data_IF_953080070614
#
_entry.id   IF_953080070614
#
_cell.length_a   1.000
_cell.length_b   1.000
_cell.length_c   1.000
_cell.angle_alpha   90.00
_cell.angle_beta   90.00
_cell.angle_gamma   90.00
#
_symmetry.space_group_name_H-M   'P 1'
#
loop_
_entity.id
_entity.type
_entity.pdbx_description
1 polymer ?
#
# COMPACT_ATOMS: atom_id res chain seq x y z
N UNK A 1 -4.47 -79.71 -35.08
CA UNK A 1 -5.38 -78.94 -34.89
C UNK A 1 -5.18 -77.83 -36.24
N UNK A 2 -6.35 -77.81 -36.84
CA UNK A 2 -6.95 -77.04 -37.76
C UNK A 2 -8.22 -75.70 -37.52
N UNK A 3 -7.64 -74.40 -38.23
CA UNK A 3 -8.02 -73.36 -38.27
C UNK A 3 -9.47 -73.60 -38.91
N UNK A 4 -10.70 -73.45 -38.72
CA UNK A 4 -12.08 -73.16 -39.53
C UNK A 4 -12.84 -71.90 -38.91
N UNK A 5 -13.45 -70.95 -40.08
CA UNK A 5 -13.76 -69.79 -39.95
C UNK A 5 -15.36 -70.33 -39.93
N UNK A 6 -15.46 -68.61 -39.18
CA UNK A 6 -17.21 -68.19 -39.25
C UNK A 6 -16.89 -66.16 -39.53
N UNK A 7 -17.98 -66.28 -40.44
CA UNK A 7 -18.10 -65.17 -41.21
C UNK A 7 -19.83 -64.75 -40.24
N UNK A 8 -19.59 -63.24 -40.44
CA UNK A 8 -20.83 -62.49 -40.17
C UNK A 8 -20.41 -61.12 -40.57
N UNK A 9 -20.83 -60.57 -41.75
CA UNK A 9 -22.12 -60.23 -41.99
C UNK A 9 -22.65 -58.41 -41.46
N UNK A 10 -22.01 -57.60 -42.61
CA UNK A 10 -22.38 -55.89 -42.29
C UNK A 10 -24.24 -55.33 -41.74
N UNK A 11 -24.28 -54.65 -40.84
CA UNK A 11 -25.68 -54.06 -40.92
C UNK A 11 -25.22 -52.57 -40.47
N UNK A 12 -25.36 -51.89 -41.86
CA UNK A 12 -25.91 -50.20 -41.53
C UNK A 12 -27.11 -50.21 -41.14
N UNK A 13 -26.99 -49.09 -39.72
CA UNK A 13 -27.99 -48.72 -39.37
C UNK A 13 -27.64 -47.11 -39.46
N UNK A 14 -28.77 -46.59 -40.40
CA UNK A 14 -28.93 -45.29 -40.43
C UNK A 14 -29.97 -44.66 -39.66
N UNK A 15 -29.57 -43.73 -38.63
CA UNK A 15 -30.41 -43.00 -37.50
C UNK A 15 -30.87 -41.52 -37.92
N UNK A 16 -31.85 -41.84 -38.43
CA UNK A 16 -32.78 -39.91 -39.27
C UNK A 16 -32.69 -39.13 -37.80
N UNK A 17 -32.24 -37.77 -38.20
CA UNK A 17 -32.79 -36.34 -36.81
C UNK A 17 -33.83 -36.11 -36.95
N UNK A 18 -34.38 -35.91 -35.78
CA UNK A 18 -35.70 -35.40 -35.67
C UNK A 18 -35.62 -33.70 -34.62
N UNK A 19 -35.96 -32.51 -35.52
CA UNK A 19 -35.89 -31.93 -34.54
C UNK A 19 -36.72 -31.11 -34.05
N UNK A 20 -36.35 -30.62 -32.75
CA UNK A 20 -37.65 -30.30 -32.02
C UNK A 20 -37.56 -28.69 -31.91
N UNK A 21 -38.42 -27.72 -32.61
CA UNK A 21 -38.88 -26.12 -32.23
C UNK A 21 -38.99 -25.84 -30.44
N UNK A 22 -38.85 -25.11 -29.88
CA UNK A 22 -39.11 -24.29 -29.15
C UNK A 22 -39.61 -22.82 -29.06
N UNK A 23 -40.68 -22.20 -28.90
CA UNK A 23 -41.69 -21.51 -29.14
C UNK A 23 -40.63 -20.69 -27.95
N UNK A 24 -40.90 -19.05 -27.97
CA UNK A 24 -40.65 -18.05 -27.23
C UNK A 24 -41.78 -18.15 -26.00
N UNK A 25 -41.43 -17.97 -24.99
CA UNK A 25 -42.22 -17.42 -23.57
C UNK A 25 -41.56 -16.21 -23.03
N UNK A 26 -42.31 -14.83 -23.31
CA UNK A 26 -42.23 -13.65 -22.56
C UNK A 26 -42.29 -13.73 -21.11
N UNK A 27 -41.97 -13.82 -20.36
CA UNK A 27 -42.43 -13.57 -18.88
C UNK A 27 -42.48 -12.21 -18.43
N UNK A 28 -42.73 -11.30 -17.93
CA UNK A 28 -42.64 -9.91 -17.30
C UNK A 28 -42.13 -10.68 -15.88
N UNK A 29 -40.60 -10.00 -15.93
CA UNK A 29 -39.83 -9.73 -14.21
C UNK A 29 -39.88 -8.38 -14.24
N UNK A 30 -40.43 -7.41 -13.22
CA UNK A 30 -40.08 -6.71 -12.46
C UNK A 30 -38.71 -7.02 -11.89
N UNK A 31 -37.48 -6.94 -12.34
CA UNK A 31 -36.49 -7.44 -11.16
C UNK A 31 -35.84 -5.84 -11.05
N UNK A 32 -35.93 -5.56 -9.77
CA UNK A 32 -34.83 -4.21 -9.73
C UNK A 32 -33.54 -4.99 -10.33
N UNK A 33 -33.13 -3.77 -11.02
CA UNK A 33 -31.41 -3.28 -11.38
C UNK A 33 -31.00 -3.52 -10.29
N UNK A 34 -30.02 -4.12 -9.71
CA UNK A 34 -29.19 -3.91 -8.53
C UNK A 34 -28.26 -3.27 -9.30
N UNK A 35 -27.84 -1.62 -9.01
CA UNK A 35 -27.40 -0.66 -9.60
C UNK A 35 -26.02 -1.37 -8.75
N UNK A 36 -25.36 -1.79 -9.41
CA UNK A 36 -23.90 -2.16 -9.60
C UNK A 36 -23.50 -1.06 -9.26
N UNK A 37 -23.13 -0.25 -8.25
CA UNK A 37 -22.38 0.74 -7.91
C UNK A 37 -21.43 0.96 -8.60
N UNK A 38 -21.60 1.88 -9.75
CA UNK A 38 -20.26 2.48 -10.34
C UNK A 38 -19.35 3.19 -9.24
N UNK A 39 -18.47 2.68 -8.50
CA UNK A 39 -17.53 3.00 -7.68
C UNK A 39 -17.16 4.39 -8.52
N UNK A 40 -17.48 5.16 -7.79
CA UNK A 40 -17.00 6.81 -8.63
C UNK A 40 -15.45 6.66 -8.67
N UNK A 41 -14.64 6.69 -10.22
CA UNK A 41 -13.14 6.61 -10.09
C UNK A 41 -12.44 7.37 -9.68
N UNK A 42 -11.89 6.65 -8.29
CA UNK A 42 -11.28 7.35 -7.22
C UNK A 42 -10.03 8.72 -8.12
N UNK A 43 -9.94 9.90 -7.90
CA UNK A 43 -9.37 10.68 -8.61
C UNK A 43 -7.48 10.15 -7.93
N UNK A 44 -6.96 9.53 -9.12
CA UNK A 44 -5.72 9.02 -9.14
C UNK A 44 -4.62 9.76 -8.63
N UNK A 45 -3.89 9.89 -7.59
CA UNK A 45 -3.07 10.35 -6.76
C UNK A 45 -2.08 11.29 -6.90
N UNK A 46 -1.67 12.38 -6.82
CA UNK A 46 -1.23 13.51 -7.70
C UNK A 46 -0.41 14.63 -6.33
N UNK A 47 0.57 15.25 -6.85
CA UNK A 47 1.31 16.56 -6.28
C UNK A 47 1.33 17.46 -6.31
N UNK A 48 0.12 18.05 -5.01
CA UNK A 48 -0.41 19.43 -5.23
C UNK A 48 0.94 20.15 -5.09
N UNK A 49 1.61 19.78 -4.65
CA UNK A 49 3.06 20.48 -4.54
C UNK A 49 4.73 19.40 -3.99
N UNK A 50 6.13 19.92 -3.88
CA UNK A 50 6.99 19.23 -3.54
C UNK A 50 6.54 18.69 -2.38
N UNK A 51 5.38 18.92 -0.99
CA UNK A 51 5.56 17.65 0.48
C UNK A 51 4.38 17.60 -0.01
N UNK A 52 3.28 17.94 -0.68
CA UNK A 52 1.83 17.87 -0.95
C UNK A 52 1.68 16.57 -1.75
N UNK A 53 0.92 15.39 -1.35
CA UNK A 53 -0.01 14.41 -2.11
C UNK A 53 -1.41 14.88 -2.20
N UNK A 54 -1.91 14.48 -3.02
CA UNK A 54 -3.48 14.48 -2.93
C UNK A 54 -4.24 13.50 -3.15
N UNK A 55 -4.55 12.56 -2.89
CA UNK A 55 -5.32 11.18 -3.15
C UNK A 55 -6.33 10.77 -2.25
N UNK A 56 -6.88 9.68 -2.69
CA UNK A 56 -8.26 9.27 -1.87
C UNK A 56 -7.57 7.81 -0.92
N UNK A 57 -7.73 8.55 0.37
CA UNK A 57 -7.09 7.67 2.18
C UNK A 57 -8.09 6.78 2.14
N UNK A 58 -9.40 7.50 2.47
CA UNK A 58 -10.20 6.64 3.24
C UNK A 58 -11.25 5.74 2.41
N UNK A 59 -11.01 6.51 0.85
CA UNK A 59 -11.94 5.06 -0.31
C UNK A 59 -13.44 5.99 -0.36
N UNK A 60 -13.70 7.27 0.20
CA UNK A 60 -14.94 7.69 -0.07
C UNK A 60 -15.10 8.54 -1.51
N UNK A 61 -14.19 8.33 -2.74
CA UNK A 61 -14.28 8.99 -3.46
C UNK A 61 -13.65 10.52 -4.05
N UNK A 62 -13.41 11.02 -2.99
CA UNK A 62 -12.65 12.73 -2.83
C UNK A 62 -11.36 12.06 -2.28
N UNK A 63 -10.87 13.33 -3.26
CA UNK A 63 -9.22 13.57 -2.83
C UNK A 63 -9.00 14.12 -1.12
N UNK A 64 -8.60 13.13 -0.30
CA UNK A 64 -7.58 14.11 1.11
C UNK A 64 -6.23 14.96 0.45
N UNK A 65 -5.92 15.22 1.42
CA UNK A 65 -4.92 16.23 1.37
C UNK A 65 -3.71 15.88 2.75
N UNK A 66 -2.64 14.86 1.98
CA UNK A 66 -1.47 14.14 3.21
C UNK A 66 -0.32 15.33 2.91
N UNK A 67 0.15 15.92 4.12
CA UNK A 67 0.84 16.65 4.10
C UNK A 67 2.24 16.40 4.36
N UNK A 68 3.33 15.86 4.02
CA UNK A 68 4.80 14.99 4.56
C UNK A 68 6.21 16.33 4.38
N UNK A 69 6.10 16.94 5.75
CA UNK A 69 7.20 18.05 5.29
C UNK A 69 8.43 17.45 5.62
N UNK A 70 9.71 17.72 4.63
CA UNK A 70 10.62 17.34 4.51
C UNK A 70 10.74 16.17 4.34
N UNK A 71 10.14 15.13 3.86
CA UNK A 71 9.37 13.91 3.36
C UNK A 71 10.22 12.59 5.15
N UNK A 72 10.46 13.43 5.42
CA UNK A 72 11.10 12.19 7.10
C UNK A 72 10.19 11.52 7.19
N UNK A 73 8.79 11.66 6.85
CA UNK A 73 7.56 10.90 7.76
C UNK A 73 7.13 11.50 9.64
N UNK A 74 7.84 12.19 9.18
CA UNK A 74 7.80 12.62 11.05
C UNK A 74 6.72 13.72 10.84
N UNK A 75 5.84 14.52 11.60
CA UNK A 75 4.91 15.87 11.93
C UNK A 75 3.79 15.31 10.08
N UNK A 76 4.02 14.46 9.72
CA UNK A 76 2.98 14.46 8.68
C UNK A 76 1.43 14.27 9.08
N UNK A 77 0.86 15.22 8.44
CA UNK A 77 -0.74 15.82 8.45
C UNK A 77 -1.92 15.15 7.90
N UNK A 78 -3.14 15.37 7.92
CA UNK A 78 -4.11 14.41 6.42
C UNK A 78 -5.48 15.32 7.27
N UNK A 79 -5.95 16.40 5.84
CA UNK A 79 -6.94 16.28 5.77
C UNK A 79 -8.41 15.93 4.94
N UNK A 80 -8.93 15.81 5.32
CA UNK A 80 -10.08 14.63 5.02
C UNK A 80 -10.48 16.00 4.19
N UNK A 81 -11.00 14.88 2.35
CA UNK A 81 -11.82 15.60 1.30
C UNK A 81 -13.30 15.83 1.51
N UNK A 82 -13.96 15.86 0.88
CA UNK A 82 -15.26 16.20 0.64
C UNK A 82 -15.86 16.45 -0.84
N UNK A 83 -16.93 16.10 -0.58
CA UNK A 83 -17.76 15.92 -2.10
C UNK A 83 -17.44 17.67 -3.36
N UNK A 84 -17.77 18.48 -2.01
CA UNK A 84 -17.41 19.92 -2.75
C UNK A 84 -16.10 20.03 -2.96
N UNK A 85 -14.98 19.64 -2.85
CA UNK A 85 -13.49 20.06 -3.04
C UNK A 85 -12.97 20.49 -1.45
N UNK A 86 -13.82 20.62 -0.71
CA UNK A 86 -13.14 21.54 0.57
C UNK A 86 -12.60 20.36 1.38
N UNK A 87 -11.80 20.73 2.66
CA UNK A 87 -10.78 19.85 2.96
C UNK A 87 -11.06 20.14 4.68
N UNK A 88 -11.15 19.16 5.92
CA UNK A 88 -11.37 19.25 7.15
C UNK A 88 -10.60 20.39 7.68
N UNK A 89 -10.74 20.26 9.04
CA UNK A 89 -9.03 20.57 9.40
C UNK A 89 -8.20 19.94 10.00
N UNK A 90 -6.89 20.27 10.30
CA UNK A 90 -5.95 19.60 10.24
C UNK A 90 -5.60 18.68 11.08
N UNK A 91 -5.70 17.33 10.90
CA UNK A 91 -5.13 15.90 11.88
C UNK A 91 -3.98 15.44 11.64
N UNK A 92 -3.02 15.41 13.36
CA UNK A 92 -1.48 14.72 12.41
C UNK A 92 -1.54 13.35 12.79
N UNK A 93 -0.68 13.12 12.15
CA UNK A 93 -0.92 11.46 11.64
C UNK A 93 -0.76 10.91 13.59
N UNK A 94 0.24 11.31 14.43
CA UNK A 94 0.51 11.25 15.54
C UNK A 94 -0.81 10.79 16.69
N UNK A 95 -1.55 11.99 16.08
CA UNK A 95 -3.43 11.95 16.86
C UNK A 95 -4.08 10.42 16.46
N UNK A 96 -4.02 10.82 15.32
CA UNK A 96 -5.21 9.70 14.77
C UNK A 96 -4.77 8.07 15.00
N UNK A 97 -3.09 7.90 15.07
CA UNK A 97 -2.59 6.49 15.22
C UNK A 97 -2.28 6.43 16.84
N UNK A 98 -2.80 7.04 17.89
CA UNK A 98 -2.87 6.75 18.78
C UNK A 98 -1.80 7.19 19.85
N UNK A 99 -0.74 7.90 19.38
CA UNK A 99 0.35 8.04 20.01
C UNK A 99 0.43 8.66 21.21
N UNK A 100 1.30 8.56 22.44
CA UNK A 100 1.18 9.03 23.71
C UNK A 100 2.36 10.04 23.93
N UNK A 101 2.03 10.67 24.87
CA UNK A 101 2.38 12.40 25.19
C UNK A 101 4.33 12.18 24.95
N UNK A 102 4.81 11.55 24.80
CA UNK A 102 6.54 11.11 24.49
C UNK A 102 6.81 10.32 23.41
N UNK A 103 5.26 9.53 22.74
CA UNK A 103 5.76 8.79 21.44
C UNK A 103 5.67 10.05 20.31
N UNK A 104 6.46 9.11 18.99
CA UNK A 104 6.33 10.13 17.42
C UNK A 104 5.93 8.81 16.99
N UNK A 105 5.06 9.07 15.82
CA UNK A 105 4.89 8.62 14.47
C UNK A 105 5.64 9.15 13.25
N UNK A 106 6.50 8.38 13.24
CA UNK A 106 7.17 8.07 11.51
C UNK A 106 5.94 6.81 10.43
N UNK A 107 5.81 7.87 9.64
CA UNK A 107 4.66 7.62 8.40
C UNK A 107 5.19 7.53 6.89
N UNK A 108 4.93 6.60 6.24
CA UNK A 108 4.97 6.96 5.13
C UNK A 108 3.63 6.28 4.35
N UNK A 109 3.15 7.29 2.86
CA UNK A 109 2.39 7.37 2.47
C UNK A 109 2.43 7.05 0.71
N UNK A 110 1.73 5.49 0.05
CA UNK A 110 2.12 5.32 -1.34
C UNK A 110 1.13 4.39 -1.59
N UNK A 111 0.97 4.32 -2.49
CA UNK A 111 0.41 2.85 -3.32
C UNK A 111 1.11 2.03 -3.58
N UNK A 112 1.60 1.21 -2.68
CA UNK A 112 2.54 -0.29 -2.61
C UNK A 112 1.95 -1.22 -3.02
N UNK A 113 0.68 -1.22 -3.51
CA UNK A 113 0.06 -2.81 -3.69
C UNK A 113 0.13 -2.23 -5.26
N UNK A 114 0.10 -0.98 -5.64
CA UNK A 114 -0.45 -0.58 -7.14
C UNK A 114 -1.41 -0.91 -7.71
N UNK A 115 -2.63 -1.29 -6.44
CA UNK A 115 -4.04 -1.26 -7.01
C UNK A 115 -4.85 0.08 -7.05
N UNK A 116 -4.23 1.06 -6.92
CA UNK A 116 -4.88 2.84 -7.11
C UNK A 116 -5.60 2.82 -5.55
N UNK A 117 -5.14 2.29 -4.15
CA UNK A 117 -5.72 3.10 -3.23
C UNK A 117 -4.29 3.17 -2.71
N UNK A 118 -4.09 4.32 -1.74
CA UNK A 118 -3.40 4.52 -0.99
C UNK A 118 -2.91 3.86 0.37
N UNK A 119 -1.93 3.37 0.43
CA UNK A 119 -1.32 2.27 2.21
C UNK A 119 -0.80 3.70 2.53
N UNK A 120 -0.41 3.19 4.15
CA UNK A 120 0.07 3.56 5.54
C UNK A 120 0.85 2.69 5.43
N UNK A 121 2.28 2.91 5.91
CA UNK A 121 3.17 2.40 6.49
C UNK A 121 3.19 3.30 7.87
N UNK A 122 3.37 2.99 8.89
CA UNK A 122 3.51 3.72 10.24
C UNK A 122 4.42 2.93 11.75
N UNK A 123 4.99 3.66 11.95
CA UNK A 123 5.91 3.32 13.32
C UNK A 123 5.77 3.81 14.07
N UNK A 124 5.16 3.79 15.90
CA UNK A 124 5.92 4.36 17.09
C UNK A 124 6.29 4.25 17.65
N UNK A 125 7.48 5.20 18.52
CA UNK A 125 8.55 4.80 18.97
C UNK A 125 8.45 6.17 20.32
N UNK A 126 8.72 5.77 21.05
CA UNK A 126 9.02 6.45 22.23
C UNK A 126 10.42 6.75 22.62
N UNK A 127 10.98 7.72 21.52
CA UNK A 127 12.39 8.02 21.32
C UNK A 127 13.00 8.07 22.69
N UNK A 128 14.36 7.34 23.04
CA UNK A 128 15.55 6.85 23.79
C UNK A 128 15.90 8.64 24.12
N UNK A 129 16.20 9.57 25.33
CA UNK A 129 17.00 10.71 25.46
C UNK A 129 18.67 9.95 25.74
N UNK A 130 18.82 9.01 25.44
CA UNK A 130 20.13 8.29 25.04
C UNK A 130 20.56 8.21 23.78
N UNK A 131 21.85 6.95 24.00
CA UNK A 131 22.54 6.45 22.81
C UNK A 131 22.06 5.38 23.07
N UNK A 132 20.86 4.26 23.91
CA UNK A 132 20.00 3.10 23.82
C UNK A 132 18.83 3.65 22.78
N UNK A 133 18.94 2.36 22.01
CA UNK A 133 17.50 2.68 21.17
C UNK A 133 16.46 1.58 21.75
N UNK A 134 15.07 2.69 21.54
CA UNK A 134 14.09 1.45 21.93
C UNK A 134 13.63 1.25 20.74
N UNK A 135 12.31 0.28 21.22
CA UNK A 135 12.00 -0.54 20.24
C UNK A 135 10.32 0.16 20.18
N UNK A 136 9.80 -0.22 18.55
CA UNK A 136 8.48 0.89 18.42
C UNK A 136 7.73 -0.03 18.99
N UNK A 137 6.44 0.41 19.42
CA UNK A 137 5.39 -0.26 20.15
C UNK A 137 4.49 -0.64 19.08
N UNK A 138 4.35 -0.01 18.07
CA UNK A 138 3.51 0.19 16.41
C UNK A 138 4.37 -0.21 15.55
N UNK A 139 4.57 -1.19 14.60
CA UNK A 139 5.19 -1.19 13.41
C UNK A 139 4.19 -1.81 12.28
N UNK A 140 3.56 -0.70 11.33
CA UNK A 140 2.28 -1.77 10.88
C UNK A 140 2.63 -1.40 9.50
N UNK A 141 2.70 -2.04 8.33
CA UNK A 141 1.59 -2.04 6.85
C UNK A 141 0.16 -2.18 6.62
N UNK A 142 -0.33 -0.92 6.40
CA UNK A 142 -2.04 -0.85 6.51
C UNK A 142 -2.30 -0.68 5.44
N UNK A 143 -2.83 -1.63 4.43
CA UNK A 143 -3.55 -1.79 3.10
C UNK A 143 -4.13 -0.65 2.95
N UNK A 144 -4.42 0.26 2.46
CA UNK A 144 -5.74 1.21 1.79
C UNK A 144 -7.19 0.39 1.76
N UNK A 145 -8.35 0.70 1.17
CA UNK A 145 -8.85 2.03 2.52
C UNK A 145 -8.56 1.77 3.92
N UNK A 146 -8.19 3.47 4.63
CA UNK A 146 -7.51 3.15 6.04
C UNK A 146 -9.29 3.80 6.57
N UNK A 147 -8.78 4.01 7.58
CA UNK A 147 -10.34 4.42 8.42
C UNK A 147 -10.04 5.77 8.78
N UNK A 148 -11.10 6.92 9.07
CA UNK A 148 -10.81 8.09 8.82
C UNK A 148 -10.61 8.54 10.38
N UNK A 149 -11.09 7.44 11.30
CA UNK A 149 -10.64 8.27 12.83
C UNK A 149 -9.62 7.58 13.27
N UNK A 150 -9.06 6.37 12.80
CA UNK A 150 -7.53 6.05 13.71
C UNK A 150 -6.57 5.52 12.59
N UNK A 151 -6.76 5.89 11.40
CA UNK A 151 -5.71 5.41 10.01
C UNK A 151 -5.55 3.62 9.67
N UNK A 152 -6.68 3.05 10.75
CA UNK A 152 -6.43 1.56 10.77
C UNK A 152 -6.91 0.82 9.25
N UNK A 153 -6.25 -0.11 8.57
CA UNK A 153 -7.03 -1.19 7.69
C UNK A 153 -7.25 -2.54 8.28
N UNK A 154 -8.02 -3.22 8.32
CA UNK A 154 -8.71 -4.41 8.22
C UNK A 154 -7.75 -5.38 7.76
N UNK A 155 -6.41 -5.27 6.90
CA UNK A 155 -5.39 -6.15 6.06
C UNK A 155 -4.09 -5.31 6.56
N UNK A 156 -3.92 -4.89 7.82
CA UNK A 156 -2.84 -4.31 8.89
C UNK A 156 -2.10 -5.94 9.02
N UNK A 157 -0.64 -5.75 8.63
CA UNK A 157 0.47 -6.36 9.48
C UNK A 157 1.28 -6.00 9.65
N UNK A 158 2.07 -6.59 10.92
CA UNK A 158 3.78 -6.05 11.37
C UNK A 158 4.56 -5.71 10.39
N UNK A 159 5.84 -4.99 10.73
CA UNK A 159 6.60 -4.85 10.09
C UNK A 159 7.76 -4.71 10.60
N UNK A 160 8.80 -5.39 10.36
CA UNK A 160 10.36 -5.51 11.30
C UNK A 160 10.70 -4.38 11.78
N UNK A 161 10.20 -3.55 11.11
CA UNK A 161 10.86 -1.72 11.71
C UNK A 161 11.11 -1.53 12.47
N UNK A 162 12.07 -1.36 13.62
CA UNK A 162 11.51 -0.59 14.69
C UNK A 162 11.50 -1.66 15.61
N UNK A 163 11.52 -3.16 15.59
CA UNK A 163 12.05 -4.19 15.85
C UNK A 163 13.65 -4.17 16.75
N UNK A 164 14.53 -4.09 16.24
CA UNK A 164 15.90 -3.95 16.43
C UNK A 164 16.46 -2.99 16.81
N UNK A 165 15.91 -1.72 16.78
CA UNK A 165 16.27 -0.21 16.55
C UNK A 165 15.20 0.79 16.83
N UNK A 166 15.46 2.39 16.94
CA UNK A 166 14.44 3.34 17.14
C UNK A 166 14.53 4.29 15.40
N UNK A 167 13.57 4.06 14.93
CA UNK A 167 13.19 3.94 13.66
C UNK A 167 12.74 5.84 13.42
N UNK A 168 13.86 6.87 13.04
CA UNK A 168 13.68 8.11 13.10
C UNK A 168 12.92 9.00 11.91
N UNK A 169 13.14 8.32 10.70
CA UNK A 169 12.59 8.50 9.98
C UNK A 169 11.77 7.37 8.60
N UNK A 170 10.71 7.47 8.29
CA UNK A 170 10.17 6.88 7.08
C UNK A 170 10.45 7.56 5.85
N UNK A 171 10.48 7.47 5.22
CA UNK A 171 10.85 7.91 3.06
C UNK A 171 10.23 6.63 2.59
N UNK A 172 9.59 7.69 1.36
CA UNK A 172 9.01 6.77 0.11
C UNK A 172 10.49 7.10 -0.93
N UNK A 173 11.00 5.58 -1.67
CA UNK A 173 12.36 5.30 -2.44
C UNK A 173 11.98 4.65 -3.41
N UNK A 174 12.53 4.90 -4.69
CA UNK A 174 12.40 4.17 -5.74
C UNK A 174 13.82 3.14 -5.87
N UNK A 175 13.92 2.07 -5.30
CA UNK A 175 15.37 1.65 -5.37
C UNK A 175 15.03 0.28 -6.63
N UNK A 176 15.91 0.31 -7.51
CA UNK A 176 15.40 -0.56 -8.67
C UNK A 176 14.72 -0.08 -9.95
N UNK A 177 14.11 0.86 -9.60
CA UNK A 177 13.80 2.04 -10.38
C UNK A 177 12.43 0.78 -10.93
N UNK A 178 11.40 0.30 -10.30
CA UNK A 178 10.54 -0.19 -10.62
C UNK A 178 8.82 0.53 -10.31
N UNK A 179 7.88 -0.09 -10.33
CA UNK A 179 6.55 0.46 -10.45
C UNK A 179 5.93 1.00 -8.89
N UNK A 180 6.70 0.25 -8.16
CA UNK A 180 6.11 0.11 -6.61
C UNK A 180 7.17 1.04 -5.73
N UNK A 181 6.41 1.31 -4.89
CA UNK A 181 7.05 2.53 -4.07
C UNK A 181 8.00 1.32 -2.76
N UNK A 182 9.05 1.99 -2.44
CA UNK A 182 9.95 1.09 -1.58
C UNK A 182 9.94 2.61 -0.21
N UNK A 183 10.60 1.49 0.61
CA UNK A 183 10.87 2.31 2.06
C UNK A 183 12.33 2.27 2.52
N UNK A 184 12.51 3.59 2.57
CA UNK A 184 14.01 3.99 3.07
C UNK A 184 13.73 4.33 4.87
N UNK A 185 14.47 3.77 5.84
CA UNK A 185 14.48 4.09 6.51
C UNK A 185 15.60 4.42 7.46
N UNK A 186 15.65 5.53 8.03
CA UNK A 186 16.47 5.83 8.80
C UNK A 186 16.22 5.44 10.39
N UNK A 187 17.68 4.54 10.80
CA UNK A 187 16.86 3.94 12.14
C UNK A 187 18.46 4.88 13.02
N UNK A 188 18.13 4.98 14.31
CA UNK A 188 19.25 5.15 15.19
C UNK A 188 19.48 3.47 15.99
N UNK A 189 21.12 3.15 15.24
CA UNK A 189 21.51 1.59 15.69
C UNK A 189 22.24 1.79 17.31
N UNK A 190 22.01 2.67 17.81
CA UNK A 190 22.76 2.85 18.96
C UNK A 190 24.08 3.32 19.07
N UNK A 191 24.70 4.10 20.04
CA UNK A 191 25.67 4.26 20.71
C UNK A 191 26.34 5.71 19.42
N UNK A 192 25.01 6.39 18.95
CA UNK A 192 25.45 7.22 18.03
C UNK A 192 25.67 7.18 16.55
N UNK A 193 25.59 5.85 16.02
CA UNK A 193 25.18 5.38 15.05
C UNK A 193 24.01 5.13 13.92
N UNK A 194 23.88 5.67 13.04
CA UNK A 194 23.00 5.72 12.19
C UNK A 194 22.84 4.49 11.00
N UNK A 195 21.42 4.00 10.61
CA UNK A 195 21.80 3.64 9.25
C UNK A 195 20.43 4.00 8.38
N UNK A 196 21.01 3.67 7.59
CA UNK A 196 19.72 3.45 6.44
C UNK A 196 19.19 2.26 5.54
N UNK A 197 18.34 1.46 6.73
CA UNK A 197 17.94 0.16 5.90
C UNK A 197 16.98 1.06 4.71
N UNK A 198 16.98 -0.33 4.23
CA UNK A 198 15.51 -0.68 3.12
C UNK A 198 14.78 -1.96 3.64
N UNK A 199 13.33 -1.55 2.75
CA UNK A 199 12.35 -2.48 2.84
C UNK A 199 12.14 -2.26 0.98
N UNK A 200 12.61 -3.71 0.38
CA UNK A 200 11.89 -3.59 -0.68
C UNK A 200 10.48 -3.47 -1.31
N UNK A 201 9.57 -3.48 -2.43
CA UNK A 201 8.43 -3.55 -2.17
C UNK A 201 7.66 -4.89 -3.04
N UNK A 202 7.14 -5.55 -2.65
CA UNK A 202 6.75 -6.86 -3.33
C UNK A 202 5.26 -6.68 -3.81
N UNK A 203 4.97 -6.98 -5.53
CA UNK A 203 4.01 -6.93 -6.06
C UNK A 203 2.56 -7.57 -5.15
N UNK A 204 1.37 -6.75 -4.94
CA UNK A 204 0.56 -6.78 -4.42
C UNK A 204 0.43 -7.42 -2.74
N UNK A 205 1.86 -6.66 -1.96
CA UNK A 205 1.83 -7.53 -0.86
C UNK A 205 1.91 -6.26 -0.29
N UNK A 206 2.53 -4.99 -0.65
CA UNK A 206 3.82 -4.03 0.08
C UNK A 206 4.92 -4.49 0.19
N UNK A 207 5.50 -3.58 1.53
CA UNK A 207 6.84 -3.33 1.59
C UNK A 207 7.10 -5.11 2.02
N UNK A 208 7.96 -5.61 1.90
CA UNK A 208 8.92 -6.68 2.36
C UNK A 208 9.36 -6.13 3.96
N UNK A 209 10.46 -7.45 4.07
CA UNK A 209 11.13 -7.66 5.38
C UNK A 209 12.42 -7.08 5.13
N UNK A 210 13.61 -7.16 5.85
CA UNK A 210 14.59 -7.08 5.62
C UNK A 210 15.55 -7.78 5.00
N UNK A 211 15.55 -7.15 3.74
CA UNK A 211 17.04 -7.88 3.09
C UNK A 211 18.23 -7.81 2.80
N UNK A 212 18.97 -8.49 3.25
CA UNK A 212 20.29 -8.37 2.90
C UNK A 212 20.91 -7.65 1.89
N UNK A 213 20.68 -8.59 0.79
CA UNK A 213 21.01 -7.94 -0.32
C UNK A 213 21.00 -6.60 -1.03
N UNK A 214 19.28 -6.11 -0.37
CA UNK A 214 18.93 -4.75 -0.72
C UNK A 214 19.64 -3.67 0.16
N UNK A 215 20.52 -3.84 1.58
CA UNK A 215 20.72 -3.61 2.55
C UNK A 215 22.39 -3.22 2.11
N UNK A 216 23.25 -4.13 1.48
CA UNK A 216 24.32 -4.46 0.69
C UNK A 216 24.69 -3.76 -0.42
N UNK A 217 23.78 -3.41 -1.57
CA UNK A 217 23.07 -2.24 -2.46
C UNK A 217 22.85 -0.70 -2.25
N UNK A 218 21.44 -0.86 -1.30
CA UNK A 218 20.82 0.58 -1.44
C UNK A 218 21.51 0.99 0.00
N UNK A 219 21.56 -0.07 1.19
CA UNK A 219 22.01 0.89 2.50
C UNK A 219 23.16 1.36 2.77
N UNK A 220 23.18 2.14 3.70
CA UNK A 220 24.01 3.13 4.12
C UNK A 220 24.71 3.33 5.66
N UNK A 221 25.47 3.31 6.32
CA UNK A 221 26.08 3.22 7.23
C UNK A 221 26.45 5.03 7.77
N UNK A 222 25.91 6.10 9.10
CA UNK A 222 26.76 7.18 9.63
C UNK A 222 26.42 6.75 10.96
N UNK A 223 26.66 8.43 11.17
CA UNK A 223 26.75 9.07 12.59
C UNK A 223 25.85 10.28 12.66
N UNK A 224 25.60 10.29 14.25
CA UNK A 224 24.83 11.66 13.60
C UNK A 224 25.48 12.94 13.38
N UNK A 225 26.43 13.45 13.30
CA UNK A 225 26.84 14.33 12.74
C UNK A 225 27.07 14.38 10.98
N UNK A 226 27.03 13.26 10.30
CA UNK A 226 26.89 13.04 9.35
C UNK A 226 26.30 11.37 8.88
N UNK A 227 24.66 12.06 9.03
CA UNK A 227 23.58 10.79 8.86
C UNK A 227 24.01 10.24 7.66
N UNK A 228 23.29 8.92 7.20
CA UNK A 228 23.39 8.39 5.93
C UNK A 228 22.38 9.19 5.16
N UNK A 229 22.72 9.30 3.63
CA UNK A 229 21.92 10.11 2.93
C UNK A 229 20.42 9.44 2.85
N UNK A 230 19.40 10.27 2.82
CA UNK A 230 18.30 9.55 2.80
C UNK A 230 17.50 10.25 1.65
N UNK A 231 16.39 9.69 0.83
CA UNK A 231 16.04 10.31 -0.70
C UNK A 231 14.63 10.94 -0.13
N UNK A 232 14.86 11.67 -0.51
CA UNK A 232 14.03 13.56 -0.89
C UNK A 232 12.88 13.64 -1.89
N UNK A 233 13.02 12.81 -2.97
CA UNK A 233 12.07 13.01 -4.42
C UNK A 233 10.84 11.48 -4.56
N UNK A 234 10.81 10.12 -3.74
CA UNK A 234 10.07 9.44 -3.82
C UNK A 234 8.77 9.37 -4.20
N UNK A 235 7.90 10.82 -3.95
CA UNK A 235 7.04 11.17 -4.30
C UNK A 235 6.91 11.17 -5.65
N UNK A 236 7.98 11.96 -5.65
CA UNK A 236 7.93 12.48 -7.89
C UNK A 236 8.42 11.03 -8.47
N UNK A 237 8.74 10.46 -8.52
CA UNK A 237 8.78 9.31 -9.12
C UNK A 237 7.40 8.57 -9.12
N UNK A 238 6.53 8.74 -8.69
CA UNK A 238 4.96 7.45 -8.55
C UNK A 238 4.22 8.48 -8.92
N UNK A 239 4.03 9.72 -8.73
CA UNK A 239 3.16 10.60 -8.93
C UNK A 239 3.47 11.68 -9.16
N UNK A 240 2.44 12.15 -10.53
CA UNK A 240 2.79 13.22 -11.42
C UNK A 240 1.83 14.53 -10.78
N UNK A 241 2.39 15.79 -10.80
CA UNK A 241 1.74 16.74 -10.83
C UNK A 241 0.21 16.63 -10.63
N UNK A 242 -0.77 17.64 -9.47
CA UNK A 242 -2.16 17.37 -10.17
C UNK A 242 -2.48 18.87 -11.22
N UNK A 243 -1.62 19.57 -12.13
CA UNK A 243 -1.63 20.43 -12.77
C UNK A 243 -0.87 20.39 -13.83
#
# INVERSE_FOLDING_TARGET
MPRKRSRLIAVAVAAAAVPLAFAGYQAGATGTSDAKGDSAASTAPCLADATTLLGDLDGDGHADKIVNPGHSGTAMTVQWGSADGSFSEKHSVNELVGAEEAEIATAAVADFQNDGTLDLVVNLVEPSPGDDSETARLSEYRPGPLNRADLSSDNSRHLDIGDRGEAEELRIANYGDDEYPDLAILNAAGDGQLDRSVRLTEPGTGPGEFDREAMEEYGEWGARPQPPAMPTDGWKHFYKPCS
#
